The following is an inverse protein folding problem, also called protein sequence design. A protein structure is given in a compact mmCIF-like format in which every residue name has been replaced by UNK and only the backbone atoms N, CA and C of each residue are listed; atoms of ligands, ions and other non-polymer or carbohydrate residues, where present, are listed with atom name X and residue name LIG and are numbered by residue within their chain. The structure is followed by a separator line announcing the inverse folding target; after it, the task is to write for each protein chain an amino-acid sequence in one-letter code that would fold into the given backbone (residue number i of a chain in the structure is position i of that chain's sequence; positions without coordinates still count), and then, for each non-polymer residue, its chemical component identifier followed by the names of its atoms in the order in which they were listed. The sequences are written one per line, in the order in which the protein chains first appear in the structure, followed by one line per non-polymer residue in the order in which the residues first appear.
data_IF_345219147686
#
_entry.id   IF_345219147686
#
_cell.length_a   1.000
_cell.length_b   1.000
_cell.length_c   1.000
_cell.angle_alpha   90.00
_cell.angle_beta   90.00
_cell.angle_gamma   90.00
#
_symmetry.space_group_name_H-M   'P 1'
#
loop_
_entity.id
_entity.type
_entity.pdbx_description
1 polymer ?
#
# COMPACT_ATOMS: atom_id res chain seq x y z
N UNK A 1 10.84 -68.20 -37.90
CA UNK A 1 10.60 -67.04 -36.99
C UNK A 1 10.71 -65.88 -37.63
N UNK A 2 11.08 -65.45 -38.42
CA UNK A 2 11.14 -64.39 -39.16
C UNK A 2 9.89 -63.44 -39.25
N UNK A 3 8.86 -64.09 -39.80
CA UNK A 3 7.55 -63.63 -40.23
C UNK A 3 6.49 -63.09 -38.73
N UNK A 4 6.95 -64.41 -37.69
CA UNK A 4 5.85 -63.61 -36.69
C UNK A 4 6.75 -62.29 -35.65
N UNK A 5 7.69 -62.28 -35.73
CA UNK A 5 8.31 -61.16 -35.28
C UNK A 5 7.77 -59.55 -36.04
N UNK A 6 7.59 -59.53 -36.90
CA UNK A 6 6.87 -58.66 -37.94
C UNK A 6 5.41 -58.37 -37.57
N UNK A 7 4.63 -59.04 -37.28
CA UNK A 7 3.07 -59.16 -36.67
C UNK A 7 2.94 -58.77 -35.42
N UNK A 8 4.41 -59.17 -34.70
CA UNK A 8 4.60 -58.44 -33.28
C UNK A 8 4.75 -57.29 -33.03
N UNK A 9 5.88 -56.03 -34.27
CA UNK A 9 5.70 -54.98 -34.32
C UNK A 9 4.79 -54.41 -34.97
N UNK A 10 3.48 -54.73 -36.07
CA UNK A 10 2.36 -53.91 -36.46
C UNK A 10 1.55 -54.39 -35.55
N UNK A 11 1.48 -55.17 -34.53
CA UNK A 11 0.64 -55.62 -33.53
C UNK A 11 1.13 -54.16 -31.95
N UNK A 12 2.06 -53.42 -31.72
CA UNK A 12 2.38 -52.99 -31.21
C UNK A 12 2.17 -51.15 -31.55
N UNK A 13 2.44 -51.35 -32.84
CA UNK A 13 2.44 -49.92 -33.40
C UNK A 13 0.77 -49.63 -33.59
N UNK A 14 -0.02 -50.43 -33.55
CA UNK A 14 -1.14 -49.97 -33.40
C UNK A 14 -1.95 -49.88 -32.32
N UNK A 15 -1.53 -50.25 -31.10
CA UNK A 15 -1.90 -49.55 -29.52
C UNK A 15 -1.18 -48.02 -29.29
N UNK A 16 -0.54 -47.68 -30.02
CA UNK A 16 -0.14 -46.04 -29.77
C UNK A 16 -0.88 -45.11 -30.25
N UNK A 17 -1.47 -45.63 -30.82
CA UNK A 17 -2.29 -44.33 -32.02
C UNK A 17 -4.00 -44.53 -30.71
N UNK A 18 -4.30 -44.65 -30.57
CA UNK A 18 -5.35 -44.51 -29.26
C UNK A 18 -5.25 -44.13 -28.06
N UNK A 19 -4.16 -43.48 -27.84
CA UNK A 19 -3.24 -42.84 -26.68
C UNK A 19 -3.32 -40.97 -26.83
N UNK A 20 -4.28 -40.62 -27.66
CA UNK A 20 -4.30 -39.53 -28.19
C UNK A 20 -4.87 -39.26 -26.61
N UNK A 21 -4.14 -37.95 -26.26
CA UNK A 21 -4.83 -36.56 -25.04
C UNK A 21 -5.78 -36.53 -25.83
N UNK A 22 -7.13 -37.27 -24.56
CA UNK A 22 -8.14 -36.12 -24.45
C UNK A 22 -7.54 -34.76 -24.35
N UNK A 23 -7.80 -33.93 -24.95
CA UNK A 23 -7.76 -32.24 -24.95
C UNK A 23 -8.52 -31.89 -23.74
N UNK A 24 -7.43 -31.64 -22.50
CA UNK A 24 -7.81 -31.41 -21.51
C UNK A 24 -8.51 -29.70 -22.00
N UNK A 25 -9.85 -29.98 -21.64
CA UNK A 25 -10.71 -28.51 -21.60
C UNK A 25 -10.58 -27.89 -20.53
N UNK A 26 -9.37 -26.87 -20.74
CA UNK A 26 -9.59 -26.11 -19.91
C UNK A 26 -10.63 -24.62 -19.65
N UNK A 27 -11.67 -25.45 -19.99
CA UNK A 27 -12.72 -24.76 -19.98
C UNK A 27 -13.25 -24.00 -18.58
N UNK A 28 -13.28 -22.70 -18.50
CA UNK A 28 -13.26 -22.00 -17.30
C UNK A 28 -14.69 -22.20 -17.21
N UNK A 29 -15.43 -22.77 -16.11
CA UNK A 29 -16.82 -23.21 -15.91
C UNK A 29 -17.68 -22.12 -16.50
N UNK A 30 -18.93 -22.32 -16.87
CA UNK A 30 -20.14 -21.23 -16.77
C UNK A 30 -20.07 -20.49 -16.12
N UNK A 31 -20.14 -19.07 -15.87
CA UNK A 31 -20.52 -17.80 -15.19
C UNK A 31 -21.56 -18.31 -14.83
N UNK A 32 -22.02 -18.46 -13.40
CA UNK A 32 -22.86 -18.04 -13.02
C UNK A 32 -23.53 -16.79 -12.00
N UNK A 33 -22.87 -15.91 -12.23
CA UNK A 33 -23.08 -14.27 -11.89
C UNK A 33 -23.04 -13.64 -12.97
N UNK A 34 -23.81 -12.57 -13.91
CA UNK A 34 -23.58 -11.88 -14.64
C UNK A 34 -23.40 -10.04 -13.93
N UNK A 35 -22.43 -9.76 -14.41
CA UNK A 35 -22.09 -8.28 -14.00
C UNK A 35 -23.35 -7.33 -13.91
N UNK A 36 -24.59 -7.81 -13.94
CA UNK A 36 -26.16 -7.05 -14.33
C UNK A 36 -26.79 -7.53 -12.87
N UNK A 37 -26.54 -8.77 -12.31
CA UNK A 37 -26.96 -9.06 -11.07
C UNK A 37 -26.60 -8.74 -9.98
N UNK A 38 -25.49 -7.96 -9.63
CA UNK A 38 -24.98 -7.48 -8.96
C UNK A 38 -24.97 -5.83 -8.52
N UNK A 39 -26.41 -6.21 -7.71
CA UNK A 39 -26.82 -4.71 -7.47
C UNK A 39 -26.89 -4.69 -6.12
N UNK A 40 -27.08 -3.46 -5.25
CA UNK A 40 -26.98 -2.89 -3.99
C UNK A 40 -28.33 -3.19 -3.80
N UNK A 41 -28.49 -4.15 -2.28
CA UNK A 41 -29.94 -4.62 -1.58
C UNK A 41 -30.12 -5.76 -1.72
N UNK A 42 -29.33 -6.47 -3.11
CA UNK A 42 -29.86 -7.94 -3.29
C UNK A 42 -29.04 -8.37 -3.32
N UNK A 43 -27.36 -7.89 -3.95
CA UNK A 43 -26.02 -8.94 -4.05
C UNK A 43 -24.98 -8.79 -3.16
N UNK A 44 -25.14 -7.04 -2.31
CA UNK A 44 -24.67 -6.47 -1.21
C UNK A 44 -25.38 -5.38 -0.55
N UNK A 45 -25.00 -4.95 0.51
CA UNK A 45 -25.50 -3.87 1.32
C UNK A 45 -24.48 -2.87 1.64
N UNK A 46 -24.85 -1.32 1.87
CA UNK A 46 -24.46 -0.34 2.04
C UNK A 46 -24.91 0.06 3.15
N UNK A 47 -24.73 -0.05 4.46
CA UNK A 47 -25.65 0.61 5.96
C UNK A 47 -24.45 1.26 6.35
N UNK A 48 -25.06 2.99 6.74
CA UNK A 48 -24.71 3.43 7.88
C UNK A 48 -24.96 2.87 9.36
N UNK A 49 -24.11 2.65 10.32
CA UNK A 49 -24.30 2.50 11.71
C UNK A 49 -25.91 3.43 12.14
N UNK A 50 -26.37 3.16 13.18
CA UNK A 50 -27.43 4.17 13.66
C UNK A 50 -26.94 4.92 14.65
N UNK A 51 -26.01 5.19 14.99
CA UNK A 51 -25.12 5.87 16.29
C UNK A 51 -24.13 6.56 15.76
N UNK A 52 -23.23 6.05 15.19
CA UNK A 52 -22.52 6.68 14.08
C UNK A 52 -22.48 6.80 12.98
N UNK A 53 -23.12 7.91 11.91
CA UNK A 53 -23.45 7.98 10.49
C UNK A 53 -22.07 7.76 9.82
N UNK A 54 -20.91 7.91 10.54
CA UNK A 54 -19.21 7.54 9.71
C UNK A 54 -19.10 6.32 9.85
N UNK A 55 -19.58 5.49 10.50
CA UNK A 55 -19.12 3.86 10.37
C UNK A 55 -20.19 3.39 9.23
N UNK A 56 -19.77 2.78 8.39
CA UNK A 56 -20.18 2.18 7.26
C UNK A 56 -19.90 0.45 7.61
N UNK A 57 -21.03 -0.32 6.86
CA UNK A 57 -21.33 -1.54 6.97
C UNK A 57 -21.58 -1.96 5.33
N UNK A 58 -20.44 -2.74 4.90
CA UNK A 58 -20.73 -3.04 3.58
C UNK A 58 -20.77 -4.74 4.17
N UNK A 59 -21.99 -5.63 3.72
CA UNK A 59 -22.37 -6.98 3.67
C UNK A 59 -22.73 -7.30 2.14
N UNK A 60 -21.99 -8.70 2.31
CA UNK A 60 -22.29 -9.38 0.97
C UNK A 60 -23.48 -10.09 0.98
N UNK A 61 -24.49 -10.06 0.40
CA UNK A 61 -25.66 -10.81 0.26
C UNK A 61 -25.43 -12.49 -0.42
N UNK A 62 -24.23 -12.19 -1.17
CA UNK A 62 -24.04 -13.50 -2.24
C UNK A 62 -23.89 -15.06 -1.65
N UNK A 63 -24.04 -16.19 -1.87
CA UNK A 63 -24.20 -17.19 -1.15
C UNK A 63 -22.59 -17.75 -1.17
N UNK A 64 -22.75 -18.21 0.16
CA UNK A 64 -21.48 -18.87 1.05
C UNK A 64 -20.08 -19.34 -0.16
N UNK A 65 -20.66 -19.88 -1.22
CA UNK A 65 -20.08 -20.85 -2.03
C UNK A 65 -19.22 -19.65 -2.63
N UNK A 66 -19.42 -18.57 -3.35
CA UNK A 66 -19.14 -17.24 -3.84
C UNK A 66 -17.98 -16.48 -3.07
N UNK A 67 -16.95 -16.10 -2.97
CA UNK A 67 -15.91 -15.01 -2.30
C UNK A 67 -16.19 -13.54 -3.10
N UNK A 68 -16.77 -12.66 -2.10
CA UNK A 68 -17.16 -11.52 -2.13
C UNK A 68 -15.89 -10.68 -2.77
N UNK A 69 -15.68 -9.54 -3.33
CA UNK A 69 -14.39 -9.00 -3.59
C UNK A 69 -14.79 -7.32 -3.29
N UNK A 70 -14.16 -6.79 -2.30
CA UNK A 70 -14.90 -5.09 -2.23
C UNK A 70 -13.45 -4.22 -2.65
N UNK A 71 -13.73 -2.73 -3.44
CA UNK A 71 -13.02 -2.25 -3.52
C UNK A 71 -13.84 -0.86 -3.03
N UNK A 72 -12.94 0.14 -1.78
CA UNK A 72 -14.05 1.00 -1.38
C UNK A 72 -12.50 1.96 -1.00
N UNK A 73 -13.34 3.03 -0.27
CA UNK A 73 -12.00 4.26 0.30
C UNK A 73 -10.45 3.47 0.96
N UNK A 74 -10.60 2.26 1.55
CA UNK A 74 -9.94 2.21 2.44
C UNK A 74 -9.07 0.47 1.85
N UNK A 75 -9.21 0.47 0.64
CA UNK A 75 -8.75 -1.10 -0.10
C UNK A 75 -9.59 -1.55 -0.99
N UNK A 76 -8.96 -2.47 -0.51
CA UNK A 76 -9.46 -3.84 -1.17
C UNK A 76 -9.74 -5.40 0.22
N UNK A 77 -11.20 -5.56 0.34
CA UNK A 77 -11.45 -6.46 0.90
C UNK A 77 -12.35 -8.00 0.38
N UNK A 78 -12.11 -9.31 0.70
CA UNK A 78 -12.88 -10.32 0.70
C UNK A 78 -14.09 -10.76 1.69
N UNK A 79 -14.00 -9.84 2.90
CA UNK A 79 -14.64 -10.31 3.72
C UNK A 79 -16.22 -10.20 3.52
N UNK A 80 -16.97 -11.34 4.01
CA UNK A 80 -18.65 -11.12 4.27
C UNK A 80 -19.12 -9.71 4.74
N UNK A 81 -18.39 -9.19 5.70
CA UNK A 81 -18.76 -8.19 6.01
C UNK A 81 -17.22 -6.98 6.67
N UNK A 82 -17.47 -5.80 6.12
CA UNK A 82 -16.39 -5.19 6.11
C UNK A 82 -17.00 -3.43 7.19
N UNK A 83 -16.40 -3.34 7.62
CA UNK A 83 -16.55 -1.97 8.63
C UNK A 83 -15.75 -0.92 8.17
N UNK A 84 -16.05 0.13 7.67
CA UNK A 84 -15.42 1.18 7.44
C UNK A 84 -15.48 2.35 8.23
N UNK A 85 -14.46 2.98 8.49
CA UNK A 85 -14.62 4.20 9.30
C UNK A 85 -14.33 5.95 8.19
N UNK A 86 -15.06 6.52 8.36
CA UNK A 86 -14.85 7.07 7.38
C UNK A 86 -14.86 8.58 8.26
N UNK A 87 -13.90 9.68 8.43
CA UNK A 87 -13.91 10.58 8.88
C UNK A 87 -14.55 11.80 9.07
N UNK A 88 -14.36 11.82 7.22
CA UNK A 88 -14.32 12.95 6.48
C UNK A 88 -15.32 13.09 5.71
N UNK A 89 -16.31 14.20 5.70
CA UNK A 89 -17.19 14.13 4.83
C UNK A 89 -17.04 14.31 3.26
N UNK A 90 -17.98 13.36 2.88
CA UNK A 90 -17.49 13.61 1.29
C UNK A 90 -18.97 12.51 0.55
N UNK A 91 -18.21 12.27 -0.95
CA UNK A 91 -19.12 11.48 -1.16
C UNK A 91 -18.39 10.28 -1.88
N UNK A 92 -18.42 8.83 -1.40
CA UNK A 92 -17.85 7.73 -1.70
C UNK A 92 -18.04 6.61 -2.58
N UNK A 93 -17.10 6.06 -3.17
CA UNK A 93 -17.61 4.79 -4.09
C UNK A 93 -17.56 3.41 -3.48
N UNK A 94 -18.27 2.67 -3.68
CA UNK A 94 -17.37 1.08 -3.30
C UNK A 94 -18.45 0.15 -4.35
N UNK A 95 -17.13 -0.69 -4.87
CA UNK A 95 -17.07 -1.50 -6.46
C UNK A 95 -17.19 -2.85 -5.07
N UNK A 96 -18.59 -3.84 -5.75
CA UNK A 96 -18.72 -5.09 -5.55
C UNK A 96 -18.27 -5.58 -6.71
N UNK A 97 -17.76 -7.38 -6.60
CA UNK A 97 -17.72 -8.24 -7.03
C UNK A 97 -17.55 -9.25 -6.33
N UNK A 98 -17.79 -10.17 -7.68
CA UNK A 98 -17.69 -12.31 -6.95
C UNK A 98 -16.69 -12.67 -7.47
N UNK A 99 -15.58 -13.32 -6.93
CA UNK A 99 -14.79 -14.20 -7.53
C UNK A 99 -15.81 -15.67 -7.99
N UNK A 100 -16.12 -16.08 -9.59
CA UNK A 100 -16.97 -17.46 -9.72
C UNK A 100 -15.83 -18.03 -10.51
N UNK A 101 -16.29 -19.12 -10.59
CA UNK A 101 -16.16 -20.31 -11.61
C UNK A 101 -15.36 -20.21 -12.77
N UNK A 102 -15.85 -18.90 -13.61
CA UNK A 102 -15.39 -18.01 -15.08
C UNK A 102 -14.60 -17.02 -14.69
N UNK A 103 -13.70 -16.61 -13.00
CA UNK A 103 -13.57 -15.43 -13.11
C UNK A 103 -14.08 -14.57 -12.17
N UNK A 104 -13.92 -13.58 -12.19
CA UNK A 104 -14.34 -12.24 -11.43
C UNK A 104 -15.33 -11.30 -12.31
N UNK A 105 -16.28 -11.38 -11.13
CA UNK A 105 -16.83 -10.47 -12.06
C UNK A 105 -17.38 -9.20 -11.22
N UNK A 106 -17.81 -7.92 -11.37
CA UNK A 106 -18.03 -6.77 -10.68
C UNK A 106 -19.47 -6.21 -11.23
N UNK A 107 -20.13 -5.76 -10.04
CA UNK A 107 -21.06 -4.53 -11.04
C UNK A 107 -20.54 -3.14 -10.55
N UNK A 108 -21.58 -2.34 -11.70
CA UNK A 108 -20.90 -0.90 -11.14
C UNK A 108 -20.94 -0.49 -9.88
N UNK A 109 -20.55 1.02 -9.43
CA UNK A 109 -19.71 1.00 -8.60
C UNK A 109 -20.77 2.06 -7.74
N UNK A 110 -21.46 1.39 -6.39
CA UNK A 110 -22.35 2.33 -5.88
C UNK A 110 -21.83 3.45 -4.83
N UNK A 111 -22.18 4.33 -4.53
CA UNK A 111 -22.08 5.71 -3.57
C UNK A 111 -22.59 5.50 -2.86
N UNK A 112 -21.80 5.92 -1.38
CA UNK A 112 -22.54 6.36 -0.12
C UNK A 112 -21.99 7.64 0.28
N UNK A 113 -22.43 8.75 0.93
CA UNK A 113 -22.35 10.17 1.40
C UNK A 113 -22.04 10.12 3.58
N UNK A 114 -21.20 10.50 3.42
CA UNK A 114 -20.86 11.08 4.79
C UNK A 114 -20.69 12.62 4.94
N UNK A 115 -21.70 13.26 5.79
CA UNK A 115 -22.07 14.90 6.00
C UNK A 115 -21.17 15.56 6.52
N UNK A 116 -20.69 15.05 7.77
CA UNK A 116 -20.17 15.12 8.56
C UNK A 116 -18.56 14.66 9.07
N UNK A 117 -18.16 15.56 10.08
CA UNK A 117 -16.24 14.51 10.09
C UNK A 117 -16.69 14.38 11.88
N UNK A 118 -16.26 13.26 11.66
CA UNK A 118 -16.08 12.36 12.69
C UNK A 118 -14.59 12.13 13.42
N UNK A 119 -14.16 13.45 14.06
CA UNK A 119 -12.57 13.47 14.46
C UNK A 119 -11.91 12.16 15.31
N UNK A 120 -12.83 11.57 15.81
CA UNK A 120 -12.70 10.34 16.94
C UNK A 120 -11.78 8.90 16.12
N UNK A 121 -11.90 9.17 14.31
CA UNK A 121 -11.41 8.22 13.78
C UNK A 121 -10.15 8.57 13.03
N UNK A 122 -9.49 9.72 13.92
CA UNK A 122 -8.22 10.04 13.94
C UNK A 122 -7.38 11.08 14.91
N UNK A 123 -7.85 10.41 16.16
CA UNK A 123 -8.02 11.00 17.31
C UNK A 123 -6.25 10.05 17.70
N UNK A 124 -5.81 8.74 17.45
CA UNK A 124 -4.65 8.45 17.68
C UNK A 124 -3.63 8.98 17.17
N UNK A 125 -2.55 9.73 18.17
CA UNK A 125 -1.77 10.49 17.77
C UNK A 125 -1.08 10.28 16.54
N UNK A 126 -0.77 9.06 15.98
CA UNK A 126 -0.05 8.74 14.85
C UNK A 126 -0.90 9.82 13.83
N UNK A 127 -1.78 10.16 13.99
CA UNK A 127 -2.67 11.21 12.76
C UNK A 127 -1.75 12.69 13.49
N UNK A 128 -1.90 12.91 14.63
CA UNK A 128 -1.19 13.95 15.55
C UNK A 128 0.30 14.11 14.76
N UNK A 129 1.15 13.62 14.96
CA UNK A 129 2.64 13.68 15.19
C UNK A 129 3.04 14.01 13.64
N UNK A 130 1.59 12.88 12.98
CA UNK A 130 2.17 12.80 11.00
C UNK A 130 1.70 14.38 10.12
N UNK A 131 0.51 14.74 10.73
CA UNK A 131 -0.40 15.53 9.81
C UNK A 131 -0.55 16.96 10.58
N UNK A 132 -0.36 17.19 11.63
CA UNK A 132 -1.19 18.11 12.93
C UNK A 132 -2.19 18.05 13.43
N UNK A 133 -3.02 16.47 13.07
CA UNK A 133 -4.44 16.55 13.76
C UNK A 133 -5.25 17.09 13.09
N UNK A 134 -6.60 16.94 13.69
CA UNK A 134 -7.80 17.26 13.16
C UNK A 134 -7.95 18.77 11.98
N UNK A 135 -8.10 18.86 11.02
CA UNK A 135 -8.22 20.55 10.22
C UNK A 135 -6.81 20.91 10.23
N UNK A 136 -5.54 20.11 10.65
CA UNK A 136 -4.32 20.84 10.19
C UNK A 136 -3.64 19.86 9.20
N UNK A 137 -2.47 20.56 9.29
CA UNK A 137 -1.21 20.31 8.41
C UNK A 137 0.01 20.09 8.69
N UNK A 138 0.89 18.94 8.31
CA UNK A 138 2.46 19.02 8.82
C UNK A 138 3.03 18.82 7.29
N UNK A 139 3.84 19.95 7.66
CA UNK A 139 5.40 19.90 6.22
C UNK A 139 6.55 18.92 6.84
N UNK A 140 7.39 17.92 6.06
CA UNK A 140 8.63 17.41 6.16
C UNK A 140 9.23 17.38 5.16
N UNK A 141 10.29 17.61 5.76
CA UNK A 141 11.73 17.60 4.81
C UNK A 141 12.53 16.47 4.90
N UNK A 142 13.19 16.28 3.57
CA UNK A 142 14.42 14.59 3.39
C UNK A 142 15.08 15.87 4.56
N UNK A 143 15.91 14.85 5.36
CA UNK A 143 16.54 15.11 6.17
C UNK A 143 18.61 15.30 5.89
N UNK A 144 18.46 15.78 4.04
CA UNK A 144 19.21 15.87 3.08
C UNK A 144 19.36 17.31 2.93
N UNK A 145 20.38 18.11 2.79
CA UNK A 145 20.03 19.59 2.03
C UNK A 145 20.61 19.43 0.90
N UNK A 146 20.94 20.61 -0.29
CA UNK A 146 21.82 20.88 -0.79
C UNK A 146 23.40 20.95 -0.35
N UNK A 147 23.47 21.28 0.31
CA UNK A 147 24.90 21.42 1.19
C UNK A 147 25.44 20.21 1.92
N UNK A 148 24.82 18.76 1.47
CA UNK A 148 24.67 17.91 2.20
C UNK A 148 25.03 17.78 3.33
N UNK A 149 24.03 18.40 4.12
CA UNK A 149 24.02 18.67 5.65
C UNK A 149 22.21 17.55 6.11
N UNK A 150 22.86 16.35 6.61
CA UNK A 150 21.69 15.77 7.52
C UNK A 150 21.67 15.94 8.84
N UNK A 151 20.64 16.72 9.41
CA UNK A 151 20.92 17.65 10.86
C UNK A 151 20.82 16.77 12.19
N UNK A 152 19.68 15.75 11.85
CA UNK A 152 19.09 14.67 12.95
C UNK A 152 19.92 13.23 12.56
N UNK A 153 19.78 12.60 11.25
CA UNK A 153 19.97 11.38 11.16
C UNK A 153 21.28 10.99 10.49
N UNK A 154 22.10 10.26 10.79
CA UNK A 154 23.49 9.87 9.65
C UNK A 154 23.46 10.04 8.10
N UNK A 155 22.31 10.33 7.98
CA UNK A 155 22.14 10.51 6.25
C UNK A 155 20.56 9.86 6.27
N UNK A 156 20.02 10.22 4.44
CA UNK A 156 18.90 10.41 4.41
C UNK A 156 17.84 9.40 4.19
N UNK A 157 18.64 8.30 3.75
CA UNK A 157 18.00 6.80 3.56
C UNK A 157 19.02 5.74 4.59
N UNK A 158 17.97 4.96 5.02
CA UNK A 158 18.64 3.20 6.14
C UNK A 158 17.95 2.38 5.49
N UNK A 159 18.41 1.50 6.07
CA UNK A 159 18.46 0.30 5.10
C UNK A 159 17.99 -0.72 6.39
N UNK A 160 16.57 -1.42 6.04
CA UNK A 160 16.09 -2.53 7.47
C UNK A 160 15.96 -3.72 6.32
N UNK A 161 16.23 -4.93 7.51
CA UNK A 161 15.39 -6.40 6.91
C UNK A 161 14.06 -5.84 6.10
N UNK A 162 13.48 -6.53 6.24
CA UNK A 162 12.34 -6.77 5.25
C UNK A 162 10.85 -7.28 6.48
N UNK A 163 11.70 -7.45 7.69
CA UNK A 163 10.82 -8.05 9.35
C UNK A 163 10.82 -6.87 10.15
N UNK A 164 11.41 -5.82 9.84
CA UNK A 164 11.28 -4.91 10.78
C UNK A 164 10.43 -3.86 10.52
N UNK A 165 9.79 -3.33 11.45
CA UNK A 165 8.60 -2.62 11.42
C UNK A 165 8.49 -1.36 12.82
N UNK A 166 8.12 -0.47 13.26
CA UNK A 166 7.70 -0.16 14.31
C UNK A 166 7.71 -0.17 16.06
N UNK A 167 7.01 -1.93 16.02
CA UNK A 167 7.22 -2.72 17.11
C UNK A 167 8.86 -2.93 16.99
N UNK A 168 9.89 -3.55 16.50
CA UNK A 168 10.63 -3.72 16.83
C UNK A 168 11.97 -2.34 17.20
N UNK A 169 11.72 -1.44 15.83
CA UNK A 169 12.81 -0.30 15.62
C UNK A 169 12.09 0.53 17.22
N UNK A 170 11.00 0.33 17.89
CA UNK A 170 11.09 1.44 18.94
C UNK A 170 10.63 0.65 20.20
N UNK A 171 11.23 -1.02 20.35
CA UNK A 171 11.55 -1.48 21.30
C UNK A 171 10.18 -2.20 22.29
N UNK A 172 8.66 -1.95 21.15
CA UNK A 172 6.89 -2.67 21.18
C UNK A 172 6.77 -3.72 20.83
N UNK A 173 7.59 -4.52 20.00
CA UNK A 173 7.23 -5.65 19.72
C UNK A 173 8.73 -6.52 18.91
N UNK A 174 8.02 -7.92 18.37
CA UNK A 174 8.98 -8.31 17.76
C UNK A 174 9.40 -8.34 16.30
N UNK A 175 10.24 -8.37 15.81
CA UNK A 175 10.27 -8.36 13.81
C UNK A 175 9.13 -9.08 13.25
N UNK A 176 8.48 -9.23 12.10
CA UNK A 176 8.04 -9.56 11.61
C UNK A 176 7.68 -10.76 11.07
N UNK A 177 9.39 -10.74 10.85
CA UNK A 177 9.68 -12.11 10.36
C UNK A 177 12.04 -12.04 10.43
N UNK A 178 12.42 -12.93 10.52
CA UNK A 178 13.56 -13.67 10.80
C UNK A 178 14.92 -12.37 9.91
N UNK A 179 14.21 -12.01 9.08
CA UNK A 179 14.84 -11.06 7.92
C UNK A 179 14.54 -9.67 8.90
N UNK A 180 15.84 -9.33 10.01
CA UNK A 180 16.43 -8.16 10.97
C UNK A 180 17.13 -7.72 10.68
N UNK A 181 17.64 -6.50 10.82
CA UNK A 181 18.74 -6.24 11.05
C UNK A 181 18.66 -4.90 10.35
N UNK A 182 20.14 -3.79 10.27
CA UNK A 182 20.23 -2.19 10.11
C UNK A 182 20.72 -2.01 9.70
N UNK A 183 21.55 -1.53 7.95
CA UNK A 183 22.32 -0.20 7.91
C UNK A 183 22.08 1.24 7.69
N UNK A 184 22.46 1.68 8.90
CA UNK A 184 22.49 3.20 9.03
C UNK A 184 23.61 4.06 8.37
N UNK A 185 23.83 4.37 7.10
CA UNK A 185 24.95 4.47 6.22
C UNK A 185 25.32 6.05 7.14
N UNK A 186 26.06 6.44 7.69
CA UNK A 186 26.77 8.00 7.30
C UNK A 186 26.97 8.01 5.99
N UNK A 187 25.94 9.64 5.58
CA UNK A 187 25.83 9.85 4.13
C UNK A 187 26.72 10.78 3.81
N UNK A 188 27.93 11.47 4.20
CA UNK A 188 29.22 11.77 4.23
C UNK A 188 30.40 10.80 3.54
N UNK A 189 29.93 9.76 4.06
CA UNK A 189 30.60 8.50 3.29
C UNK A 189 30.33 7.34 2.48
N UNK A 190 28.96 7.92 2.33
CA UNK A 190 28.48 7.47 0.94
C UNK A 190 27.35 8.34 0.61
N UNK A 191 27.93 9.18 -0.13
CA UNK A 191 27.53 9.72 -1.00
C UNK A 191 26.74 9.70 -2.38
N UNK A 192 27.36 8.24 -2.70
CA UNK A 192 26.22 7.61 -3.85
C UNK A 192 25.18 7.20 -3.44
N UNK A 193 24.72 6.75 -2.42
CA UNK A 193 22.96 6.72 -2.11
C UNK A 193 22.50 7.73 -2.64
N UNK A 194 22.34 8.99 -2.24
CA UNK A 194 21.43 10.18 -2.50
C UNK A 194 22.21 11.06 -2.99
N UNK A 195 22.45 12.19 -4.19
CA UNK A 195 22.92 13.54 -4.38
C UNK A 195 22.57 14.35 -3.16
N UNK A 196 23.41 15.34 -3.10
CA UNK A 196 23.38 16.18 -1.94
C UNK A 196 22.14 17.58 -3.11
N UNK A 197 21.16 17.94 -2.60
CA UNK A 197 20.30 18.75 -3.69
C UNK A 197 19.27 19.08 -2.29
N UNK A 198 18.58 19.85 -2.93
CA UNK A 198 17.11 20.78 -2.19
C UNK A 198 15.93 19.43 -2.65
N UNK A 199 15.37 18.25 -1.84
CA UNK A 199 14.46 17.42 -2.51
C UNK A 199 13.19 17.78 -2.57
N UNK A 200 12.73 19.19 -2.19
CA UNK A 200 11.49 19.92 -1.91
C UNK A 200 10.64 19.34 -0.48
N UNK A 201 9.69 18.95 -0.76
CA UNK A 201 8.91 19.12 0.68
C UNK A 201 7.79 18.49 0.26
N UNK A 202 7.07 17.29 1.63
CA UNK A 202 5.55 16.70 1.95
C UNK A 202 5.12 16.87 2.58
N UNK A 203 3.77 17.10 2.54
CA UNK A 203 2.94 17.90 3.06
C UNK A 203 1.74 16.76 3.86
N UNK A 204 1.42 15.94 4.35
CA UNK A 204 0.45 15.47 5.18
C UNK A 204 -0.64 16.67 5.51
N UNK A 205 -1.79 16.69 5.39
CA UNK A 205 -3.08 17.76 5.90
C UNK A 205 -4.34 16.81 5.46
N UNK A 206 -5.01 17.03 6.84
CA UNK A 206 -6.55 16.30 7.37
C UNK A 206 -7.26 17.84 7.00
N UNK A 207 -7.68 18.72 6.01
CA UNK A 207 -8.25 19.54 5.88
C UNK A 207 -9.47 19.25 5.10
N UNK A 208 -10.61 18.79 5.03
CA UNK A 208 -11.54 18.41 4.38
C UNK A 208 -10.95 16.93 3.55
N UNK A 209 -10.01 16.39 4.43
CA UNK A 209 -9.74 15.15 3.58
C UNK A 209 -8.50 14.67 4.50
N UNK A 210 -7.78 13.35 4.20
CA UNK A 210 -6.52 12.72 4.10
C UNK A 210 -5.78 13.39 3.00
N UNK A 211 -5.56 13.99 2.40
CA UNK A 211 -4.65 14.61 1.40
C UNK A 211 -2.86 14.24 1.65
N UNK A 212 -2.09 14.71 0.74
CA UNK A 212 -0.81 14.76 1.04
C UNK A 212 -0.46 15.58 -0.31
N UNK A 213 0.23 16.46 -0.50
CA UNK A 213 1.15 17.52 -1.46
C UNK A 213 2.29 17.14 -1.38
N UNK A 214 3.16 16.54 -2.48
CA UNK A 214 4.37 16.30 -2.75
C UNK A 214 5.51 16.97 -3.82
N UNK A 215 6.14 17.89 -3.44
CA UNK A 215 7.10 18.50 -3.91
C UNK A 215 8.46 17.85 -4.12
N UNK A 216 8.54 17.14 -5.22
CA UNK A 216 10.06 16.72 -5.24
C UNK A 216 10.69 17.20 -6.61
N UNK A 217 11.52 18.49 -6.11
CA UNK A 217 12.55 18.92 -6.73
C UNK A 217 13.34 18.47 -7.48
N UNK A 218 14.28 17.30 -6.87
CA UNK A 218 15.35 16.54 -7.82
C UNK A 218 14.86 15.52 -8.29
N UNK A 219 13.65 15.22 -8.78
CA UNK A 219 12.58 14.99 -9.72
C UNK A 219 11.64 15.70 -10.76
N UNK A 220 12.01 16.64 -10.50
CA UNK A 220 11.30 17.68 -11.18
C UNK A 220 9.79 17.58 -11.55
N UNK A 221 8.86 17.30 -10.52
CA UNK A 221 7.41 16.51 -10.32
C UNK A 221 6.82 17.09 -8.91
N UNK A 222 5.30 17.42 -9.16
CA UNK A 222 5.00 18.09 -8.06
C UNK A 222 3.34 16.35 -8.00
N UNK A 223 2.83 16.00 -7.01
CA UNK A 223 1.86 15.20 -6.61
C UNK A 223 0.90 16.14 -5.66
N UNK A 224 -0.44 15.59 -5.94
CA UNK A 224 -1.14 15.50 -5.21
C UNK A 224 -2.25 14.33 -4.72
N UNK A 225 -2.15 13.88 -3.77
CA UNK A 225 -2.97 12.87 -3.43
C UNK A 225 -3.37 12.97 -2.38
N UNK A 226 -3.93 11.62 -1.75
CA UNK A 226 -4.69 11.09 -0.80
C UNK A 226 -3.78 9.92 0.20
N UNK A 227 -3.86 9.82 1.27
CA UNK A 227 -3.41 9.16 2.24
C UNK A 227 -4.24 8.36 3.18
N UNK A 228 -4.21 7.46 3.99
CA UNK A 228 -4.72 6.74 4.81
C UNK A 228 -3.66 5.74 5.43
N UNK A 229 -3.44 5.93 6.71
CA UNK A 229 -3.18 5.23 8.19
C UNK A 229 -3.87 4.23 8.88
N UNK A 230 -3.24 2.63 8.67
CA UNK A 230 -3.56 2.00 9.30
C UNK A 230 -2.76 2.15 10.83
N UNK A 231 -3.07 2.42 11.95
CA UNK A 231 -2.67 3.26 13.25
C UNK A 231 -1.99 1.89 14.23
N UNK A 232 -2.73 0.88 13.76
CA UNK A 232 -2.44 -0.66 14.89
C UNK A 232 -1.20 -1.23 14.14
N UNK A 233 -1.16 -1.48 12.65
CA UNK A 233 -0.14 -2.34 12.04
C UNK A 233 1.37 -1.10 11.78
N UNK A 234 0.77 0.80 11.87
CA UNK A 234 1.69 1.34 11.49
C UNK A 234 2.10 1.86 9.81
N UNK A 235 1.06 1.61 9.37
CA UNK A 235 1.38 1.51 7.65
C UNK A 235 0.63 2.94 7.24
N UNK A 236 0.87 3.47 6.23
CA UNK A 236 0.41 4.62 5.67
C UNK A 236 0.03 3.80 3.89
N UNK A 237 -1.13 3.62 4.03
CA UNK A 237 -1.66 3.77 1.74
C UNK A 237 -1.68 5.35 1.43
N UNK A 238 -0.86 5.60 0.28
CA UNK A 238 -0.88 6.53 -0.75
C UNK A 238 -1.68 6.63 -1.99
N UNK A 239 -2.63 7.45 -2.27
CA UNK A 239 -3.02 7.20 -3.86
C UNK A 239 -2.60 8.55 -4.22
N UNK A 240 -1.88 8.73 -5.81
CA UNK A 240 -1.55 9.60 -6.63
C UNK A 240 -0.56 10.50 -6.03
N UNK A 241 0.27 9.75 -4.94
CA UNK A 241 1.38 10.63 -4.44
C UNK A 241 2.54 9.46 -4.16
N UNK A 242 3.58 9.71 -3.75
CA UNK A 242 4.58 9.11 -2.98
C UNK A 242 5.63 9.66 -1.92
N UNK A 243 6.36 8.52 -1.08
CA UNK A 243 7.19 9.73 0.20
C UNK A 243 8.09 10.24 -0.61
N UNK A 244 8.83 11.48 -0.47
CA UNK A 244 9.47 12.42 -0.79
C UNK A 244 10.84 11.43 -1.05
N UNK A 245 11.11 11.16 -1.96
CA UNK A 245 13.06 10.46 -2.50
C UNK A 245 13.88 10.90 -3.81
N UNK A 246 14.60 9.99 -3.79
CA UNK A 246 15.87 10.69 -4.91
C UNK A 246 15.68 9.76 -6.17
N UNK A 247 16.16 10.06 -7.15
CA UNK A 247 16.22 9.30 -8.51
C UNK A 247 16.73 8.30 -8.16
N UNK A 248 17.67 7.68 -7.44
CA UNK A 248 18.53 6.39 -7.67
C UNK A 248 17.50 5.91 -6.79
N UNK A 249 16.27 5.66 -6.00
CA UNK A 249 15.88 4.61 -5.76
C UNK A 249 14.26 4.82 -6.58
N UNK A 250 13.75 5.79 -6.81
CA UNK A 250 12.75 6.24 -7.94
C UNK A 250 12.26 4.65 -9.03
N UNK A 251 13.23 4.10 -9.01
CA UNK A 251 13.31 2.80 -10.62
C UNK A 251 13.28 1.70 -9.48
N UNK A 252 13.08 1.87 -8.36
CA UNK A 252 13.70 -0.18 -7.68
C UNK A 252 12.60 -0.27 -6.66
N UNK A 253 11.64 0.39 -6.94
CA UNK A 253 10.31 0.65 -5.88
C UNK A 253 9.00 -0.18 -6.97
N UNK A 254 7.62 -1.31 -6.53
CA UNK A 254 7.23 -1.50 -6.89
C UNK A 254 5.79 -0.34 -6.90
N UNK A 255 5.69 -0.28 -5.59
CA UNK A 255 4.65 0.28 -5.20
C UNK A 255 5.26 1.31 -4.12
N UNK A 256 5.54 2.51 -4.71
CA UNK A 256 5.56 3.50 -3.60
C UNK A 256 4.41 4.13 -2.66
N UNK A 257 3.42 3.70 -2.69
CA UNK A 257 1.87 3.64 -1.90
C UNK A 257 1.83 2.88 -1.05
N UNK A 258 2.70 1.72 -0.35
CA UNK A 258 2.69 0.88 0.46
C UNK A 258 4.08 1.22 1.58
N UNK A 259 3.32 2.26 2.64
CA UNK A 259 4.36 2.92 3.19
C UNK A 259 4.12 2.25 5.06
N UNK A 260 5.65 2.03 5.57
CA UNK A 260 5.64 1.48 7.14
C UNK A 260 6.41 2.69 7.56
N UNK A 261 5.20 3.16 8.49
CA UNK A 261 5.96 4.06 9.81
C UNK A 261 7.30 3.00 9.79
N UNK A 262 8.22 3.62 10.75
CA UNK A 262 9.45 2.94 11.15
C UNK A 262 9.82 3.72 12.52
N UNK A 263 8.92 4.92 12.12
CA UNK A 263 9.65 5.52 13.90
C UNK A 263 8.84 6.97 13.63
N UNK A 264 8.24 7.70 14.33
CA UNK A 264 7.61 9.08 14.41
C UNK A 264 7.30 9.57 15.48
N UNK A 265 7.73 11.21 15.68
CA UNK A 265 7.73 11.59 16.86
C UNK A 265 7.39 13.20 16.51
N UNK A 266 7.57 14.27 17.43
CA UNK A 266 7.04 15.89 16.74
C UNK A 266 8.15 16.17 15.50
N UNK A 267 9.29 15.82 16.04
CA UNK A 267 10.65 16.39 15.29
C UNK A 267 10.57 15.82 14.12
N UNK A 268 10.63 14.33 14.38
CA UNK A 268 11.22 12.96 13.18
C UNK A 268 10.91 12.22 12.58
N UNK A 269 10.08 11.77 11.62
CA UNK A 269 9.88 10.73 10.97
C UNK A 269 10.77 9.78 9.95
N UNK A 270 10.79 8.18 9.97
CA UNK A 270 11.09 6.92 9.04
C UNK A 270 9.87 6.54 8.39
N UNK A 271 9.92 6.70 6.76
CA UNK A 271 8.89 6.05 6.12
C UNK A 271 9.83 4.93 5.46
N UNK A 272 9.40 3.72 5.71
CA UNK A 272 10.05 2.54 4.45
C UNK A 272 8.92 2.39 3.11
N UNK A 273 9.65 1.88 2.28
CA UNK A 273 8.84 1.44 1.05
C UNK A 273 9.93 0.17 0.84
N UNK A 274 9.31 -0.98 0.59
CA UNK A 274 10.18 -2.02 -0.09
C UNK A 274 11.16 -2.39 -1.35
N UNK A 275 11.98 -2.11 -1.18
CA UNK A 275 12.93 -2.73 -2.06
C UNK A 275 12.47 -3.81 -3.32
N UNK A 276 12.24 -3.45 -4.41
CA UNK A 276 11.80 -4.90 -5.43
C UNK A 276 13.18 -5.39 -5.97
N UNK A 277 13.57 -6.56 -5.63
CA UNK A 277 14.36 -7.40 -5.87
C UNK A 277 14.58 -7.64 -7.40
N UNK A 278 13.66 -7.28 -8.12
CA UNK A 278 14.39 -7.81 -9.92
C UNK A 278 14.55 -6.38 -10.06
N UNK A 279 13.67 -5.05 -9.78
CA UNK A 279 14.13 -4.20 -10.58
C UNK A 279 15.39 -3.47 -10.04
N UNK A 280 15.82 -3.83 -8.38
CA UNK A 280 16.56 -3.35 -7.81
C UNK A 280 17.81 -4.08 -8.64
N UNK A 281 17.93 -5.53 -8.74
CA UNK A 281 19.39 -6.93 -8.94
C UNK A 281 19.97 -6.98 -7.63
N UNK A 282 19.20 -6.42 -6.42
CA UNK A 282 19.26 -6.82 -4.94
C UNK A 282 18.65 -7.25 -4.00
N UNK A 283 19.02 -7.92 -2.65
CA UNK A 283 17.89 -8.58 -2.11
C UNK A 283 16.89 -7.39 -1.97
N UNK A 284 15.74 -8.36 -1.42
CA UNK A 284 14.89 -7.07 -0.77
C UNK A 284 15.18 -6.08 0.77
N UNK A 285 14.91 -5.44 0.56
CA UNK A 285 15.22 -3.84 2.03
C UNK A 285 14.09 -3.19 2.08
N UNK A 286 13.76 -2.88 3.06
CA UNK A 286 13.48 -1.79 3.30
C UNK A 286 14.00 -0.80 3.64
N UNK A 287 13.91 0.22 2.36
CA UNK A 287 14.02 1.45 2.16
C UNK A 287 13.71 2.53 2.86
N UNK A 288 14.46 2.78 4.02
CA UNK A 288 14.01 3.98 4.84
C UNK A 288 14.41 5.09 4.98
N UNK A 289 13.31 6.21 4.06
CA UNK A 289 13.81 7.61 4.09
C UNK A 289 13.49 8.29 5.58
N UNK A 290 14.33 9.47 5.87
CA UNK A 290 14.56 9.91 7.43
C UNK A 290 14.07 11.47 7.10
N UNK A 291 13.04 12.30 7.57
CA UNK A 291 12.34 13.22 7.50
C UNK A 291 12.29 14.17 8.70
N UNK A 292 12.75 15.51 8.63
CA UNK A 292 12.39 16.07 9.94
C UNK A 292 11.26 16.97 9.63
N UNK A 293 10.42 17.81 10.47
CA UNK A 293 9.28 18.65 10.41
C UNK A 293 10.07 20.17 9.97
N UNK A 294 9.35 20.74 9.30
CA UNK A 294 9.47 21.98 9.27
C UNK A 294 9.63 22.93 10.07
N UNK A 295 8.93 22.81 10.96
CA UNK A 295 9.07 23.38 12.10
C UNK A 295 10.37 22.97 13.20
N UNK A 296 10.45 21.81 12.99
CA UNK A 296 12.59 21.16 13.94
C UNK A 296 13.34 22.09 12.54
N UNK A 297 13.28 22.01 11.41
CA UNK A 297 13.89 22.30 10.50
C UNK A 297 14.60 24.26 10.55
N UNK A 298 13.46 24.74 11.00
CA UNK A 298 13.48 26.44 11.16
C UNK A 298 13.57 26.46 12.54
N UNK A 299 13.84 25.74 13.23
CA UNK A 299 14.14 25.79 14.59
C UNK A 299 16.08 25.86 14.83
N UNK A 300 16.57 24.88 13.97
CA UNK A 300 17.68 24.27 13.71
C UNK A 300 18.52 25.48 13.63
N UNK A 301 17.83 26.37 11.90
CA UNK A 301 18.43 27.72 11.27
C UNK A 301 18.28 28.94 12.05
N UNK A 302 17.87 28.88 13.17
CA UNK A 302 17.47 30.36 13.92
C UNK A 302 18.45 29.78 15.53
N UNK A 303 19.24 28.90 15.61
CA UNK A 303 19.97 29.01 16.21
C UNK A 303 21.71 29.04 16.13
N UNK A 304 21.73 28.99 14.38
CA UNK A 304 22.99 29.60 14.16
C UNK A 304 23.18 31.02 13.52
#
# INVERSE_FOLDING_TARGET
MKNIVKYSIYFFIGIVLFGACTPEKYELGDIDIAPAQIVEGVSYKIEHDASNPNIIYLTSLVDAKYTPLWEHPQGRSQDKKVTLRIPFPGEYKVKFGVETRGGIVYGEPATFKVDDMYAEFISDETWTLLAGGAGEEKTWYLDLDQNGLSRVFKGPLYFYGTGDWWGNVNQQGKPLNSDSWLWDPTWKENTWLMPAGDYGEMTFNLKGGANIIVNHNMLGRKQKGSFMIDTDKKTIRMVDATPLHGKPQDGIVVDWGDVRIMSLNENTMQLAVLRDPVLSQEGAAMLTYNFISKAYRESLESSD
#
